data_IF_026956737454
#
_entry.id   IF_026956737454
#
_cell.length_a   1.000
_cell.length_b   1.000
_cell.length_c   1.000
_cell.angle_alpha   90.00
_cell.angle_beta   90.00
_cell.angle_gamma   90.00
#
_symmetry.space_group_name_H-M   'P 1'
#
loop_
_entity.id
_entity.type
_entity.pdbx_description
1 polymer ?
#
# COMPACT_ATOMS: atom_id res chain seq x y z
N UNK A 1 -4.56 4.24 -9.49
CA UNK A 1 -5.38 4.76 -7.99
C UNK A 1 -6.49 5.36 -8.10
N UNK A 2 -7.30 5.11 -7.12
CA UNK A 2 -8.45 5.82 -6.57
C UNK A 2 -8.62 6.51 -6.11
N UNK A 3 -9.55 7.53 -5.85
CA UNK A 3 -10.03 8.47 -4.47
C UNK A 3 -10.84 7.42 -3.74
N UNK A 4 -10.95 7.27 -2.23
CA UNK A 4 -10.98 6.81 -1.16
C UNK A 4 -12.16 6.74 -1.24
N UNK A 5 -13.32 5.91 -1.99
CA UNK A 5 -14.73 5.56 -1.87
C UNK A 5 -15.25 4.11 -0.98
N UNK A 6 -15.27 3.81 0.03
CA UNK A 6 -15.36 2.89 0.97
C UNK A 6 -16.65 1.89 0.28
N UNK A 7 -17.56 2.75 0.10
CA UNK A 7 -18.66 1.70 -0.90
C UNK A 7 -18.05 0.92 -1.88
N UNK A 8 -17.99 1.99 -3.08
CA UNK A 8 -17.28 1.74 -4.59
C UNK A 8 -16.40 0.34 -4.08
N UNK A 9 -15.52 0.38 -3.57
CA UNK A 9 -14.18 -0.25 -2.57
C UNK A 9 -14.64 -1.63 -2.47
N UNK A 10 -15.43 -1.37 -1.43
CA UNK A 10 -16.73 -2.78 -1.00
C UNK A 10 -17.37 -3.68 -1.70
N UNK A 11 -17.83 -2.75 -2.99
CA UNK A 11 -18.52 -3.76 -4.00
C UNK A 11 -17.58 -4.37 -5.18
N UNK A 12 -16.77 -3.72 -5.31
CA UNK A 12 -15.47 -4.71 -6.04
C UNK A 12 -14.88 -5.58 -5.01
N UNK A 13 -14.76 -5.52 -3.99
CA UNK A 13 -14.75 -6.92 -3.04
C UNK A 13 -15.33 -7.62 -3.34
N UNK A 14 -16.34 -7.20 -2.91
CA UNK A 14 -17.42 -8.38 -3.09
C UNK A 14 -17.51 -8.94 -4.86
N UNK A 15 -17.66 -8.47 -5.60
CA UNK A 15 -17.24 -9.00 -7.37
C UNK A 15 -16.08 -10.10 -7.29
N UNK A 16 -14.82 -9.76 -6.69
CA UNK A 16 -13.60 -10.42 -6.79
C UNK A 16 -14.21 -11.43 -6.27
N UNK A 17 -14.61 -11.41 -4.50
CA UNK A 17 -15.33 -12.65 -4.11
C UNK A 17 -16.09 -13.65 -4.45
N UNK A 18 -17.23 -13.19 -5.19
CA UNK A 18 -18.62 -14.01 -6.25
C UNK A 18 -18.09 -15.02 -7.47
N UNK A 19 -16.65 -13.91 -7.68
CA UNK A 19 -15.89 -14.54 -8.83
C UNK A 19 -14.62 -15.91 -8.68
N UNK A 20 -14.92 -15.74 -6.94
CA UNK A 20 -13.71 -16.82 -6.32
C UNK A 20 -12.62 -16.48 -6.44
N UNK A 21 -11.96 -15.46 -6.57
CA UNK A 21 -10.63 -14.64 -6.74
C UNK A 21 -10.34 -14.53 -5.26
N UNK A 22 -8.97 -15.23 -5.21
CA UNK A 22 -8.61 -14.63 -3.91
C UNK A 22 -8.28 -12.90 -3.42
N UNK A 23 -8.70 -13.02 -2.42
CA UNK A 23 -7.78 -11.57 -2.32
C UNK A 23 -7.21 -10.87 -0.82
N UNK A 24 -6.78 -10.16 -1.39
CA UNK A 24 -5.35 -9.47 -0.39
C UNK A 24 -5.84 -7.95 0.00
N UNK A 25 -6.53 -7.42 1.09
CA UNK A 25 -6.54 -6.34 1.62
C UNK A 25 -5.48 -5.99 2.72
N UNK A 26 -4.44 -4.93 1.89
CA UNK A 26 -3.70 -4.66 2.94
C UNK A 26 -3.61 -2.95 3.47
N UNK A 27 -3.28 -2.89 4.72
CA UNK A 27 -3.70 -1.60 5.49
C UNK A 27 -2.33 -1.54 5.97
N UNK A 28 -2.05 -0.02 6.88
CA UNK A 28 -1.06 0.19 7.57
C UNK A 28 -1.43 0.71 8.80
N UNK A 29 -2.69 1.02 9.21
CA UNK A 29 -3.00 1.79 10.32
C UNK A 29 -4.47 0.62 10.27
N UNK A 30 -5.11 0.15 11.49
CA UNK A 30 -6.52 -0.32 11.87
C UNK A 30 -7.45 0.21 11.77
N UNK A 31 -6.86 1.57 11.42
CA UNK A 31 -8.93 2.30 11.25
C UNK A 31 -8.87 2.44 9.77
N UNK A 32 -8.19 2.19 8.96
CA UNK A 32 -8.14 2.19 7.33
C UNK A 32 -9.00 0.22 7.50
N UNK A 33 -8.76 -0.44 8.04
CA UNK A 33 -9.26 -1.50 8.12
C UNK A 33 -10.99 -1.59 8.56
N UNK A 34 -11.57 -1.23 9.57
CA UNK A 34 -12.49 -1.25 10.45
C UNK A 34 -13.22 -0.25 9.39
N UNK A 35 -12.98 0.95 8.83
CA UNK A 35 -14.06 1.47 7.86
C UNK A 35 -14.49 0.61 6.83
N UNK A 36 -13.68 0.03 6.07
CA UNK A 36 -14.22 -1.10 5.23
C UNK A 36 -15.03 -2.33 5.74
N UNK A 37 -14.75 -2.78 6.78
CA UNK A 37 -15.26 -4.08 7.58
C UNK A 37 -16.26 -4.17 7.61
N UNK A 38 -17.28 -2.69 8.26
CA UNK A 38 -18.27 -2.45 7.85
C UNK A 38 -19.01 -2.88 6.82
N UNK A 39 -18.80 -2.58 6.04
CA UNK A 39 -19.21 -2.66 4.53
C UNK A 39 -19.30 -4.02 3.98
N UNK A 40 -18.42 -4.84 4.71
CA UNK A 40 -17.91 -6.09 3.50
C UNK A 40 -18.25 -7.46 4.90
N UNK A 41 -18.81 -6.96 6.14
CA UNK A 41 -19.18 -8.07 7.17
C UNK A 41 -19.55 -9.61 7.00
N UNK A 42 -20.29 -9.51 6.08
CA UNK A 42 -20.97 -10.67 5.82
C UNK A 42 -19.66 -11.59 5.12
N UNK A 43 -18.89 -10.95 4.49
CA UNK A 43 -18.23 -11.86 3.86
C UNK A 43 -16.85 -11.99 4.52
N UNK A 44 -16.31 -10.87 5.86
CA UNK A 44 -15.35 -11.28 6.62
C UNK A 44 -15.91 -12.50 7.48
N UNK A 45 -17.52 -12.46 8.27
CA UNK A 45 -17.52 -13.50 8.95
C UNK A 45 -17.80 -14.82 8.07
N UNK A 46 -18.08 -15.02 6.95
CA UNK A 46 -17.68 -16.39 6.18
C UNK A 46 -16.49 -16.85 6.12
N UNK A 47 -15.77 -15.99 5.97
CA UNK A 47 -14.61 -16.06 5.34
C UNK A 47 -13.52 -16.36 6.82
N UNK A 48 -14.39 -16.14 8.01
CA UNK A 48 -13.12 -15.87 9.18
C UNK A 48 -13.50 -17.22 9.86
N UNK A 49 -14.92 -17.82 9.65
CA UNK A 49 -14.99 -19.49 9.83
C UNK A 49 -14.26 -20.41 8.95
N UNK A 50 -13.55 -20.32 8.42
CA UNK A 50 -13.09 -21.10 7.52
C UNK A 50 -10.82 -21.01 8.30
N UNK A 51 -10.25 -22.69 7.71
CA UNK A 51 -8.63 -22.18 8.64
C UNK A 51 -8.50 -21.19 7.74
N UNK A 52 -7.32 -20.90 8.04
CA UNK A 52 -6.75 -19.40 7.39
C UNK A 52 -5.84 -20.18 6.12
N UNK A 53 -5.89 -21.10 5.71
CA UNK A 53 -5.44 -21.38 4.10
C UNK A 53 -6.59 -21.64 3.51
N UNK A 54 -7.60 -21.67 3.69
CA UNK A 54 -9.00 -22.02 2.73
C UNK A 54 -9.48 -20.39 3.11
N UNK A 55 -9.11 -19.57 3.41
CA UNK A 55 -9.21 -17.99 3.40
C UNK A 55 -9.44 -17.45 1.70
N UNK A 56 -10.46 -16.95 1.52
CA UNK A 56 -10.08 -16.28 0.20
C UNK A 56 -9.93 -14.63 0.28
N UNK A 57 -10.62 -14.26 1.16
CA UNK A 57 -10.32 -12.62 1.88
C UNK A 57 -8.87 -12.59 3.20
N UNK A 58 -7.75 -12.08 2.82
CA UNK A 58 -6.58 -12.39 3.94
C UNK A 58 -6.67 -10.65 3.76
N UNK A 59 -6.89 -10.12 5.35
CA UNK A 59 -6.81 -8.75 5.95
C UNK A 59 -5.29 -8.67 6.28
N UNK A 60 -4.17 -8.04 5.99
CA UNK A 60 -3.39 -8.26 6.50
C UNK A 60 -2.54 -6.55 6.68
N UNK A 61 -1.15 -6.37 7.64
CA UNK A 61 -0.36 -4.92 7.34
C UNK A 61 0.80 -5.75 6.05
N UNK A 62 1.05 -4.51 5.25
CA UNK A 62 1.91 -3.94 4.20
C UNK A 62 2.99 -5.20 4.43
N UNK A 63 3.84 -5.42 5.87
CA UNK A 63 4.39 -6.10 6.02
C UNK A 63 4.79 -7.56 6.10
N UNK A 64 3.28 -7.70 6.60
CA UNK A 64 2.99 -9.34 7.21
C UNK A 64 2.41 -9.93 5.52
N UNK A 65 2.38 -9.32 4.27
CA UNK A 65 1.69 -9.94 3.46
C UNK A 65 3.30 -9.83 1.95
N UNK A 66 4.28 -9.90 2.60
CA UNK A 66 5.73 -10.30 2.42
C UNK A 66 5.23 -11.86 1.65
N UNK A 67 6.01 -12.29 0.69
CA UNK A 67 5.70 -13.51 -0.05
C UNK A 67 4.18 -14.22 -0.48
N UNK A 68 3.39 -13.20 -0.01
CA UNK A 68 2.19 -13.79 -0.70
C UNK A 68 1.93 -13.65 -1.69
N UNK A 69 0.65 -13.87 -2.66
CA UNK A 69 -0.04 -13.22 -3.68
C UNK A 69 -1.17 -13.73 -3.65
N UNK A 70 -2.14 -12.75 -4.60
CA UNK A 70 -3.34 -13.11 -4.69
C UNK A 70 -4.17 -12.10 -6.10
N UNK A 71 -5.29 -12.99 -6.46
CA UNK A 71 -5.73 -12.18 -7.89
C UNK A 71 -6.12 -11.01 -7.94
N UNK A 72 -6.50 -10.42 -6.62
CA UNK A 72 -6.88 -9.07 -6.39
C UNK A 72 -6.02 -8.46 -5.14
N UNK A 73 -5.50 -7.10 -5.02
CA UNK A 73 -5.36 -6.99 -4.29
C UNK A 73 -5.67 -5.64 -4.04
N UNK A 74 -6.70 -4.86 -2.46
CA UNK A 74 -6.91 -3.76 -2.21
C UNK A 74 -5.79 -3.26 -1.27
N UNK A 75 -5.76 -2.03 -1.83
CA UNK A 75 -4.22 -1.11 -0.91
C UNK A 75 -5.24 -0.01 -0.09
N UNK A 76 -5.06 0.20 1.26
CA UNK A 76 -5.99 0.73 1.85
C UNK A 76 -4.91 2.29 2.26
N UNK A 77 -5.47 3.10 1.98
CA UNK A 77 -4.61 4.10 2.63
C UNK A 77 -3.32 4.49 2.03
N UNK A 78 -2.17 5.56 2.53
CA UNK A 78 -0.93 6.05 1.99
C UNK A 78 0.06 5.23 2.83
N UNK A 79 0.63 4.65 1.89
CA UNK A 79 1.78 4.21 2.95
C UNK A 79 2.70 4.42 3.98
N UNK A 80 1.94 5.93 4.18
CA UNK A 80 2.88 7.12 4.65
C UNK A 80 2.90 7.08 6.08
N UNK A 81 4.18 6.61 6.98
CA UNK A 81 4.08 6.54 8.58
C UNK A 81 5.02 7.59 8.96
N UNK A 82 5.31 8.67 8.81
CA UNK A 82 6.71 9.69 9.51
C UNK A 82 6.45 9.78 10.67
N UNK A 83 7.26 9.67 11.52
CA UNK A 83 7.54 10.22 12.77
C UNK A 83 9.21 10.92 12.77
N UNK A 84 8.75 12.28 12.72
CA UNK A 84 10.14 12.91 12.84
C UNK A 84 10.75 13.10 14.04
N UNK A 85 12.36 12.41 14.34
CA UNK A 85 12.55 12.00 15.83
C UNK A 85 14.13 12.91 15.43
N UNK A 86 13.93 13.77 15.89
CA UNK A 86 15.71 14.61 15.79
C UNK A 86 17.03 13.95 16.74
N UNK A 87 16.42 12.95 17.45
CA UNK A 87 17.05 12.32 18.50
C UNK A 87 17.65 11.12 17.65
N UNK A 88 16.54 10.57 17.19
CA UNK A 88 17.12 9.45 15.99
C UNK A 88 17.52 9.64 15.04
N UNK A 89 17.22 10.42 14.29
CA UNK A 89 18.45 11.10 13.39
C UNK A 89 19.99 10.91 13.78
N UNK A 90 20.14 11.93 15.15
CA UNK A 90 21.22 12.20 15.45
C UNK A 90 22.04 10.83 16.39
N UNK A 91 21.21 9.94 16.80
CA UNK A 91 21.81 8.11 16.94
C UNK A 91 22.29 7.49 15.55
N UNK A 92 21.31 7.71 14.53
CA UNK A 92 22.02 7.35 13.33
C UNK A 92 22.72 7.67 12.42
N UNK A 93 23.36 9.14 12.53
CA UNK A 93 24.56 9.48 12.41
C UNK A 93 25.74 9.21 12.96
N UNK A 94 25.95 9.38 14.41
CA UNK A 94 26.62 8.73 15.35
C UNK A 94 26.77 7.03 15.37
N UNK A 95 26.41 6.36 14.58
CA UNK A 95 26.11 5.19 14.38
C UNK A 95 26.56 4.40 12.85
N UNK A 96 26.91 5.93 11.98
CA UNK A 96 27.20 5.68 10.71
C UNK A 96 26.40 5.41 9.42
N UNK A 97 24.75 5.40 10.08
CA UNK A 97 23.79 5.37 9.35
C UNK A 97 23.36 5.98 8.33
N UNK A 98 23.17 5.70 6.90
CA UNK A 98 22.93 7.22 6.10
C UNK A 98 23.87 7.66 5.33
N UNK A 99 23.62 8.44 4.41
CA UNK A 99 24.62 9.16 2.95
C UNK A 99 25.69 10.14 4.11
N UNK A 100 26.92 9.69 3.74
CA UNK A 100 27.87 11.41 4.10
C UNK A 100 26.89 12.79 3.61
N UNK A 101 27.13 13.10 4.81
CA UNK A 101 26.59 14.80 5.17
C UNK A 101 24.93 14.64 5.44
N UNK A 102 24.33 13.41 5.38
CA UNK A 102 23.04 13.29 5.43
C UNK A 102 22.54 14.64 7.19
N UNK A 103 21.92 14.90 7.04
CA UNK A 103 21.58 15.64 8.44
C UNK A 103 19.87 15.24 8.80
N UNK A 104 19.46 14.19 8.24
CA UNK A 104 18.08 14.00 8.64
C UNK A 104 18.15 12.06 8.33
N UNK A 105 19.47 11.65 8.56
CA UNK A 105 19.13 9.68 7.78
C UNK A 105 18.00 8.45 8.76
N UNK A 106 17.63 8.72 9.62
CA UNK A 106 16.47 8.15 9.84
C UNK A 106 15.14 8.44 9.67
N UNK A 107 15.07 10.49 9.21
CA UNK A 107 13.99 10.48 8.35
C UNK A 107 13.62 9.98 6.83
N UNK A 108 14.96 10.05 6.20
CA UNK A 108 15.37 9.38 4.97
C UNK A 108 15.28 8.29 5.16
N UNK A 109 15.57 7.41 5.83
CA UNK A 109 15.07 5.86 5.86
C UNK A 109 13.83 5.50 5.77
N UNK A 110 13.20 6.26 6.59
CA UNK A 110 11.72 5.62 6.77
C UNK A 110 10.82 6.48 5.20
N UNK A 111 11.52 7.04 4.45
CA UNK A 111 10.99 7.44 3.13
C UNK A 111 11.25 6.15 2.11
N UNK A 112 12.51 5.84 2.33
CA UNK A 112 12.75 4.92 1.43
C UNK A 112 11.92 3.40 1.96
N UNK A 113 11.52 3.00 3.02
CA UNK A 113 10.45 2.05 3.88
C UNK A 113 8.85 2.23 3.08
N UNK A 114 8.85 3.60 2.88
CA UNK A 114 7.28 4.03 2.41
C UNK A 114 7.31 3.00 0.78
N UNK A 115 8.65 3.26 0.15
CA UNK A 115 8.64 3.01 -0.91
C UNK A 115 8.36 1.75 -1.24
N UNK A 116 9.27 1.04 -0.64
CA UNK A 116 9.42 -0.87 0.16
C UNK A 116 7.87 -1.16 0.18
N UNK A 117 7.04 -0.52 0.91
CA UNK A 117 5.71 -0.84 1.38
C UNK A 117 5.33 -1.10 0.47
N UNK A 118 5.09 0.44 -0.73
CA UNK A 118 4.54 0.44 -1.80
C UNK A 118 4.39 -0.76 -2.83
N UNK A 119 5.72 -0.66 -3.19
CA UNK A 119 6.38 -1.82 -4.18
C UNK A 119 5.67 -3.46 -3.78
N UNK A 120 6.37 -3.51 -1.81
CA UNK A 120 5.80 -4.77 -1.45
C UNK A 120 3.65 -4.90 -2.22
N UNK A 121 3.30 -4.09 -1.63
CA UNK A 121 1.53 -3.88 -1.53
C UNK A 121 1.51 -4.49 -3.32
N UNK A 122 2.07 -3.88 -4.28
CA UNK A 122 1.28 -3.89 -5.66
C UNK A 122 1.69 -4.81 -6.29
N UNK A 123 3.05 -5.41 -5.71
CA UNK A 123 3.45 -6.77 -6.89
C UNK A 123 2.76 -8.21 -6.35
N UNK A 124 1.69 -7.85 -5.13
CA UNK A 124 1.01 -9.02 -4.42
C UNK A 124 0.27 -9.36 -5.50
N UNK A 125 -0.06 -8.63 -6.25
CA UNK A 125 -1.28 -8.83 -7.15
C UNK A 125 -0.80 -9.41 -8.79
N UNK A 126 -1.84 -10.84 -8.92
CA UNK A 126 -1.43 -11.52 -10.20
C UNK A 126 -2.38 -10.75 -11.02
N UNK A 127 -3.47 -10.31 -11.08
CA UNK A 127 -4.58 -10.10 -12.12
C UNK A 127 -4.97 -8.30 -11.66
N UNK A 128 -5.23 -7.73 -10.74
CA UNK A 128 -5.94 -6.72 -10.26
C UNK A 128 -4.98 -6.01 -9.26
N UNK A 129 -4.92 -4.89 -8.96
CA UNK A 129 -4.06 -3.74 -8.12
C UNK A 129 -5.04 -2.50 -8.03
N UNK A 130 -5.80 -2.48 -6.73
CA UNK A 130 -6.58 -1.09 -6.16
C UNK A 130 -6.43 -0.37 -5.41
N UNK A 131 -5.56 1.15 -5.65
CA UNK A 131 -5.29 1.69 -4.44
C UNK A 131 -6.03 2.71 -4.31
N UNK A 132 -6.14 3.00 -2.69
CA UNK A 132 -7.16 3.82 -2.48
C UNK A 132 -6.73 4.53 -1.76
N UNK A 133 -6.47 5.75 -1.88
CA UNK A 133 -6.18 6.86 -1.46
C UNK A 133 -6.91 7.76 -0.65
N UNK A 134 -6.64 8.23 0.64
CA UNK A 134 -7.60 9.48 1.23
C UNK A 134 -7.21 10.85 1.02
N UNK A 135 -7.72 11.27 0.21
CA UNK A 135 -7.40 13.08 -0.20
C UNK A 135 -7.52 13.77 1.00
N UNK A 136 -7.55 13.33 2.20
CA UNK A 136 -7.08 14.32 3.51
C UNK A 136 -6.05 14.02 3.89
N UNK A 137 -5.62 12.45 3.60
CA UNK A 137 -4.24 12.03 4.20
C UNK A 137 -3.08 12.91 4.14
N UNK A 138 -3.44 13.88 3.53
CA UNK A 138 -2.08 15.34 2.88
C UNK A 138 -1.29 15.93 3.74
N UNK A 139 -1.98 15.49 5.08
CA UNK A 139 -1.37 16.75 6.10
C UNK A 139 0.12 16.15 6.45
N UNK A 140 0.88 15.27 6.16
CA UNK A 140 2.24 15.15 6.27
C UNK A 140 2.97 15.62 5.29
N UNK A 141 3.08 16.83 5.49
CA UNK A 141 4.34 18.12 5.53
C UNK A 141 4.76 17.64 4.22
N UNK A 142 5.05 18.43 3.17
CA UNK A 142 6.18 18.66 2.43
C UNK A 142 6.83 17.22 1.75
N UNK A 143 6.33 16.09 1.79
CA UNK A 143 6.84 14.64 1.46
C UNK A 143 6.00 14.28 0.34
N UNK A 144 6.22 13.95 -1.21
CA UNK A 144 5.60 13.19 -2.12
C UNK A 144 4.96 11.99 -1.91
N UNK A 145 3.88 11.52 -1.97
CA UNK A 145 3.09 10.72 -1.65
C UNK A 145 3.93 9.00 -2.07
N UNK A 146 4.20 8.18 -1.40
CA UNK A 146 4.38 6.82 -2.38
C UNK A 146 4.04 6.69 -3.75
N UNK A 147 2.70 6.88 -3.43
CA UNK A 147 1.82 6.52 -4.51
C UNK A 147 1.92 7.78 -5.61
N UNK A 148 2.12 9.24 -5.49
CA UNK A 148 2.63 10.25 -6.71
C UNK A 148 4.11 9.81 -7.43
N UNK A 149 4.74 9.37 -6.52
CA UNK A 149 6.29 9.14 -7.58
C UNK A 149 5.97 7.87 -8.32
N UNK A 150 4.93 6.47 -7.41
CA UNK A 150 4.83 5.71 -8.39
C UNK A 150 3.90 5.95 -9.72
N UNK A 151 2.93 7.07 -9.76
CA UNK A 151 2.20 7.47 -10.42
C UNK A 151 3.58 8.43 -11.71
N UNK A 152 4.04 9.30 -11.20
CA UNK A 152 5.17 9.81 -11.73
C UNK A 152 6.04 8.70 -12.97
N UNK A 153 6.18 7.66 -11.87
CA UNK A 153 7.22 6.80 -12.63
C UNK A 153 6.69 5.77 -13.59
N UNK A 154 4.98 5.80 -13.38
CA UNK A 154 4.24 5.03 -14.66
C UNK A 154 3.92 5.67 -15.98
N UNK A 155 4.27 7.54 -16.08
CA UNK A 155 4.42 8.20 -16.79
C UNK A 155 5.40 8.12 -17.70
N UNK A 156 6.66 8.00 -16.66
CA UNK A 156 7.81 7.57 -17.22
C UNK A 156 8.25 6.68 -18.01
N UNK A 157 7.46 5.70 -17.90
CA UNK A 157 8.03 4.52 -18.28
C UNK A 157 6.74 4.65 -19.62
N UNK A 158 5.59 4.48 -19.65
CA UNK A 158 5.12 5.39 -20.40
C UNK A 158 5.54 6.02 -21.93
N UNK A 159 6.26 7.22 -21.44
CA UNK A 159 6.59 7.94 -22.35
C UNK A 159 7.86 7.35 -23.54
N UNK A 160 8.81 6.10 -22.73
CA UNK A 160 9.99 5.15 -22.83
C UNK A 160 9.52 4.42 -23.36
N UNK A 161 8.07 3.88 -23.83
CA UNK A 161 7.87 3.01 -24.67
C UNK A 161 7.11 3.33 -25.94
N UNK A 162 6.70 4.68 -26.05
CA UNK A 162 6.20 5.26 -27.12
C UNK A 162 7.54 5.68 -28.05
N UNK A 163 8.29 5.83 -27.45
CA UNK A 163 10.03 6.51 -27.94
C UNK A 163 10.32 5.14 -28.66
N UNK A 164 10.05 4.00 -28.41
CA UNK A 164 10.68 2.99 -28.86
C UNK A 164 10.23 2.21 -29.79
N UNK A 165 9.16 2.45 -30.18
CA UNK A 165 8.58 1.66 -31.83
C UNK A 165 9.02 2.28 -33.00
N UNK A 166 10.17 1.62 -33.43
CA UNK A 166 10.24 2.06 -34.92
C UNK A 166 9.21 1.72 -35.61
N UNK A 167 9.06 2.98 -36.57
CA UNK A 167 8.00 2.83 -37.77
C UNK A 167 8.29 1.94 -38.82
#
# INVERSE_FOLDING_TARGET
MLDRDDQGMAQRLMEHYRKGDSILMLYRKSSDKSLIEQHIQSIVNVDSSLPYEARRLKQLTYHSAKGLQADAVFLLGDCQHLTRSPYKNQVYRMAGLGKAGDSEPYDNAQKDEILRLAYVGITRAVSHCYWYVDAQDTQAVNMPKASDRISQGKAFFADHRQAKTPA
#
